data_IF_208853997478
#
_entry.id   IF_208853997478
#
_cell.length_a   1.000
_cell.length_b   1.000
_cell.length_c   1.000
_cell.angle_alpha   90.00
_cell.angle_beta   90.00
_cell.angle_gamma   90.00
#
_symmetry.space_group_name_H-M   'P 1'
#
loop_
_entity.id
_entity.type
_entity.pdbx_description
1 polymer ?
#
# COMPACT_ATOMS: atom_id res chain seq x y z
N UNK A 1 -10.68 3.18 -31.08
CA UNK A 1 -10.25 2.86 -29.70
C UNK A 1 -11.00 3.59 -28.74
N UNK A 2 -11.72 3.14 -27.42
CA UNK A 2 -12.53 3.76 -26.61
C UNK A 2 -11.92 4.29 -25.44
N UNK A 3 -11.54 5.21 -25.00
CA UNK A 3 -10.66 6.07 -24.25
C UNK A 3 -11.02 5.88 -22.92
N UNK A 4 -10.68 5.00 -21.66
CA UNK A 4 -11.54 4.70 -20.70
C UNK A 4 -10.76 5.73 -19.77
N UNK A 5 -12.01 7.01 -19.50
CA UNK A 5 -11.42 7.78 -18.58
C UNK A 5 -11.01 7.60 -16.59
N UNK A 6 -10.29 8.01 -16.09
CA UNK A 6 -9.29 7.92 -15.44
C UNK A 6 -10.52 8.67 -14.40
N UNK A 7 -10.50 8.01 -12.70
CA UNK A 7 -10.73 8.63 -12.05
C UNK A 7 -10.54 10.32 -11.21
N UNK A 8 -11.41 10.90 -10.96
CA UNK A 8 -11.68 12.09 -11.07
C UNK A 8 -11.79 13.05 -12.47
N UNK A 9 -12.07 12.31 -13.63
CA UNK A 9 -12.48 13.20 -14.92
C UNK A 9 -14.26 13.18 -15.22
N UNK A 10 -14.20 15.09 -15.50
CA UNK A 10 -15.63 15.23 -15.89
C UNK A 10 -16.15 14.41 -17.41
N UNK A 11 -17.02 13.79 -17.30
CA UNK A 11 -17.98 12.96 -18.19
C UNK A 11 -19.20 13.85 -18.99
N UNK A 12 -19.63 13.57 -19.87
CA UNK A 12 -21.51 13.60 -20.11
C UNK A 12 -21.92 11.87 -20.01
N UNK A 13 -23.06 12.15 -19.54
CA UNK A 13 -23.92 10.89 -19.00
C UNK A 13 -24.79 10.83 -19.98
N UNK A 14 -24.65 10.18 -21.33
CA UNK A 14 -25.77 9.89 -22.14
C UNK A 14 -26.95 8.85 -21.56
N UNK A 15 -28.54 9.51 -21.34
CA UNK A 15 -29.23 8.89 -21.12
C UNK A 15 -30.66 8.97 -21.89
N UNK A 16 -31.30 7.85 -22.45
CA UNK A 16 -32.66 7.95 -23.63
C UNK A 16 -33.71 8.58 -22.67
N UNK A 17 -33.72 10.03 -23.49
CA UNK A 17 -34.86 10.96 -22.93
C UNK A 17 -34.55 12.09 -22.18
N UNK A 18 -33.21 12.33 -22.03
CA UNK A 18 -32.47 13.29 -20.66
C UNK A 18 -31.53 13.87 -21.69
N UNK A 19 -31.50 15.12 -21.48
CA UNK A 19 -30.01 15.52 -22.03
C UNK A 19 -29.50 14.88 -21.56
N UNK A 20 -27.34 15.30 -22.30
CA UNK A 20 -26.42 14.83 -21.50
C UNK A 20 -25.81 15.68 -20.60
N UNK A 21 -25.84 14.89 -19.42
CA UNK A 21 -25.89 15.13 -18.22
C UNK A 21 -24.38 15.20 -17.31
N UNK A 22 -23.57 16.41 -17.13
CA UNK A 22 -22.67 16.29 -16.44
C UNK A 22 -22.04 15.11 -14.97
N UNK A 23 -21.25 14.26 -14.86
CA UNK A 23 -20.81 13.36 -14.44
C UNK A 23 -19.28 13.27 -14.28
N UNK A 24 -18.80 13.19 -12.83
CA UNK A 24 -17.31 12.77 -12.57
C UNK A 24 -17.44 11.27 -12.86
N UNK A 25 -15.96 10.79 -12.94
CA UNK A 25 -15.60 9.12 -12.80
C UNK A 25 -15.49 8.94 -11.21
N UNK A 26 -16.16 8.16 -10.47
CA UNK A 26 -15.34 7.74 -8.89
C UNK A 26 -14.76 6.31 -8.89
N UNK A 27 -13.89 6.15 -7.63
CA UNK A 27 -13.33 5.19 -7.74
C UNK A 27 -14.54 4.55 -6.42
N UNK A 28 -14.23 3.36 -6.63
CA UNK A 28 -15.58 2.46 -5.69
C UNK A 28 -15.44 2.62 -4.17
N UNK A 29 -14.35 3.31 -3.25
CA UNK A 29 -14.51 3.95 -1.77
C UNK A 29 -15.62 5.49 -1.68
N UNK A 30 -15.92 5.43 -3.16
CA UNK A 30 -16.90 6.88 -2.55
C UNK A 30 -18.10 5.98 -3.21
N UNK A 31 -18.55 4.87 -3.12
CA UNK A 31 -19.98 3.87 -3.44
C UNK A 31 -20.91 4.22 -2.14
N UNK A 32 -22.04 5.07 -2.01
CA UNK A 32 -23.00 4.54 -0.99
C UNK A 32 -22.84 2.82 -0.52
N UNK A 33 -23.06 3.33 0.59
CA UNK A 33 -22.74 1.65 1.43
C UNK A 33 -24.15 0.43 0.57
N UNK A 34 -25.46 1.31 0.21
CA UNK A 34 -26.35 1.15 -0.16
C UNK A 34 -26.66 0.63 -1.74
N UNK A 35 -25.54 1.35 -2.58
CA UNK A 35 -25.44 0.97 -4.19
C UNK A 35 -24.26 -0.50 -4.64
N UNK A 36 -25.44 -1.21 -4.67
CA UNK A 36 -24.94 -2.52 -5.31
C UNK A 36 -23.89 -2.31 -6.54
N UNK A 37 -22.82 -2.52 -6.76
CA UNK A 37 -22.16 -3.03 -7.85
C UNK A 37 -23.01 -4.05 -8.49
N UNK A 38 -23.38 -3.69 -9.81
CA UNK A 38 -24.29 -4.22 -10.69
C UNK A 38 -23.04 -5.69 -11.15
N UNK A 39 -23.53 -6.51 -12.07
CA UNK A 39 -22.47 -7.14 -12.41
C UNK A 39 -22.35 -7.08 -14.06
N UNK A 40 -20.64 -7.19 -14.46
CA UNK A 40 -20.32 -6.26 -16.03
C UNK A 40 -19.23 -5.51 -15.71
N UNK A 41 -18.71 -4.68 -16.97
CA UNK A 41 -17.60 -3.29 -16.59
C UNK A 41 -18.62 -1.95 -16.95
N UNK A 42 -18.72 -1.73 -15.67
CA UNK A 42 -20.01 -0.58 -15.66
C UNK A 42 -18.52 0.22 -14.46
N UNK A 43 -18.87 2.09 -14.91
CA UNK A 43 -17.51 2.74 -14.22
C UNK A 43 -18.72 3.40 -13.10
N UNK A 44 -18.00 3.67 -11.80
CA UNK A 44 -18.99 4.50 -11.10
C UNK A 44 -19.05 5.39 -10.98
N UNK A 45 -19.96 6.35 -11.34
CA UNK A 45 -19.96 7.64 -11.77
C UNK A 45 -21.13 8.43 -10.88
N UNK A 46 -20.59 9.87 -10.34
CA UNK A 46 -20.92 10.96 -10.02
C UNK A 46 -21.97 11.77 -10.65
N UNK A 47 -23.23 11.53 -10.81
CA UNK A 47 -23.85 12.55 -11.70
C UNK A 47 -24.02 13.82 -10.95
N UNK A 48 -23.84 14.92 -11.25
CA UNK A 48 -23.92 16.31 -10.75
C UNK A 48 -25.02 16.81 -10.81
N UNK A 49 -26.17 17.20 -10.09
CA UNK A 49 -27.08 17.62 -9.89
C UNK A 49 -27.09 18.47 -9.12
N UNK A 50 -28.33 18.75 -8.16
CA UNK A 50 -28.91 20.00 -6.95
C UNK A 50 -28.12 18.55 -5.46
N UNK A 51 -28.70 17.52 -5.65
CA UNK A 51 -28.39 16.35 -4.92
C UNK A 51 -27.51 15.86 -5.73
N UNK A 52 -25.85 15.45 -5.88
CA UNK A 52 -25.39 14.45 -6.52
C UNK A 52 -25.45 13.22 -5.96
N UNK A 53 -25.59 12.20 -6.97
CA UNK A 53 -25.98 10.90 -7.05
C UNK A 53 -25.02 10.17 -7.79
N UNK A 54 -25.16 8.97 -7.11
CA UNK A 54 -23.99 8.13 -7.50
C UNK A 54 -24.87 6.96 -8.99
N UNK A 55 -23.83 6.38 -9.58
CA UNK A 55 -24.72 5.53 -11.04
C UNK A 55 -23.48 4.71 -11.37
N UNK A 56 -24.23 3.81 -11.79
CA UNK A 56 -22.82 2.52 -12.55
C UNK A 56 -23.68 3.21 -13.87
N UNK A 57 -22.70 3.33 -14.52
CA UNK A 57 -22.76 3.94 -16.11
C UNK A 57 -22.07 2.45 -17.23
N UNK A 58 -22.10 2.66 -18.68
CA UNK A 58 -21.57 1.33 -19.44
C UNK A 58 -20.65 2.34 -20.21
N UNK A 59 -20.02 2.14 -20.64
CA UNK A 59 -18.51 2.79 -21.14
C UNK A 59 -18.98 4.10 -22.46
N UNK A 60 -20.16 2.66 -23.23
CA UNK A 60 -21.28 3.65 -24.31
C UNK A 60 -21.90 4.74 -23.82
N UNK A 61 -22.23 5.06 -22.01
CA UNK A 61 -22.92 6.11 -21.98
C UNK A 61 -22.22 7.54 -21.39
N UNK A 62 -20.94 6.89 -21.42
CA UNK A 62 -19.64 7.79 -21.18
C UNK A 62 -19.70 8.60 -22.54
N UNK A 63 -19.54 10.02 -22.64
CA UNK A 63 -18.79 11.02 -23.23
C UNK A 63 -17.82 12.12 -22.68
N UNK A 64 -16.63 12.81 -23.43
CA UNK A 64 -15.97 13.77 -23.11
C UNK A 64 -16.77 14.76 -22.56
N UNK A 65 -16.67 15.96 -21.27
CA UNK A 65 -16.98 16.56 -21.04
C UNK A 65 -16.58 17.59 -21.82
N UNK A 66 -17.72 18.47 -22.61
CA UNK A 66 -17.67 19.50 -23.00
C UNK A 66 -18.05 20.78 -22.02
N UNK A 67 -17.55 21.80 -22.13
CA UNK A 67 -19.05 23.32 -21.21
C UNK A 67 -19.75 23.54 -22.08
N UNK A 68 -21.05 23.01 -22.06
CA UNK A 68 -22.07 24.19 -22.76
C UNK A 68 -21.73 25.61 -22.60
N UNK A 69 -21.92 26.11 -23.67
CA UNK A 69 -22.52 27.80 -23.53
C UNK A 69 -24.02 27.72 -23.03
N UNK A 70 -24.61 28.97 -23.41
CA UNK A 70 -26.16 29.68 -22.53
C UNK A 70 -27.18 28.12 -22.40
N UNK A 71 -27.57 27.69 -21.93
CA UNK A 71 -28.97 26.27 -22.48
C UNK A 71 -29.97 27.05 -21.59
N UNK A 72 -31.30 26.83 -22.02
CA UNK A 72 -32.28 27.48 -21.71
C UNK A 72 -32.63 26.48 -20.73
N UNK A 73 -32.08 24.84 -20.26
CA UNK A 73 -32.18 24.40 -18.98
C UNK A 73 -31.37 25.03 -17.87
N UNK A 74 -32.18 25.74 -17.00
CA UNK A 74 -31.47 26.16 -16.23
C UNK A 74 -30.89 25.15 -15.04
N UNK A 75 -31.25 23.78 -14.43
CA UNK A 75 -30.96 23.06 -13.92
C UNK A 75 -29.62 22.51 -14.65
N UNK A 76 -29.66 22.23 -15.88
CA UNK A 76 -28.71 21.65 -16.80
C UNK A 76 -27.48 22.53 -16.88
N UNK A 77 -27.61 23.84 -16.85
CA UNK A 77 -26.86 25.10 -16.96
C UNK A 77 -26.16 24.90 -15.59
N UNK A 78 -27.33 25.02 -14.44
CA UNK A 78 -26.38 25.08 -13.04
C UNK A 78 -25.65 23.93 -13.03
N UNK A 79 -25.48 22.58 -13.20
CA UNK A 79 -24.84 21.32 -12.97
C UNK A 79 -23.65 21.45 -13.92
N UNK A 80 -23.62 22.25 -14.78
CA UNK A 80 -22.49 22.31 -15.75
C UNK A 80 -21.32 23.54 -15.17
N UNK A 81 -22.21 24.88 -14.24
CA UNK A 81 -21.21 25.41 -14.10
C UNK A 81 -21.18 24.83 -12.03
N UNK A 82 -21.29 23.93 -11.54
CA UNK A 82 -20.51 23.15 -10.72
C UNK A 82 -19.67 22.47 -10.76
N UNK A 83 -19.24 21.47 -12.24
CA UNK A 83 -18.25 21.11 -12.61
C UNK A 83 -17.28 22.63 -12.98
N UNK A 84 -17.58 23.41 -13.58
CA UNK A 84 -16.67 24.74 -14.04
C UNK A 84 -15.68 25.04 -12.38
N UNK A 85 -16.92 25.39 -11.48
CA UNK A 85 -16.73 25.75 -10.51
C UNK A 85 -15.54 24.57 -9.71
N UNK A 86 -15.70 23.42 -9.38
CA UNK A 86 -14.71 22.27 -8.97
C UNK A 86 -13.61 22.46 -9.51
N UNK A 87 -13.35 22.77 -11.18
CA UNK A 87 -12.29 22.28 -11.76
C UNK A 87 -11.35 23.63 -11.38
N UNK A 88 -12.32 24.81 -10.92
CA UNK A 88 -11.52 26.23 -10.70
C UNK A 88 -11.42 26.15 -9.85
N UNK A 89 -11.26 25.21 -8.32
CA UNK A 89 -11.10 24.89 -7.15
C UNK A 89 -9.64 24.56 -7.22
N UNK A 90 -9.06 24.51 -6.00
CA UNK A 90 -7.61 24.19 -5.73
C UNK A 90 -7.60 22.95 -5.50
N UNK A 91 -8.46 22.14 -5.03
CA UNK A 91 -8.65 20.90 -4.58
C UNK A 91 -8.30 19.96 -6.01
N UNK A 92 -8.22 18.17 -5.08
CA UNK A 92 -8.21 17.27 -6.75
C UNK A 92 -9.84 17.15 -6.66
N UNK A 93 -10.55 17.24 -7.63
CA UNK A 93 -11.81 16.99 -8.48
C UNK A 93 -12.58 15.73 -7.43
N UNK A 94 -11.68 15.23 -7.08
CA UNK A 94 -12.56 14.06 -6.31
C UNK A 94 -12.74 14.42 -4.73
N UNK A 95 -11.40 15.24 -4.11
CA UNK A 95 -12.04 15.84 -2.92
C UNK A 95 -12.76 16.74 -2.90
N UNK A 96 -12.69 17.45 -3.93
CA UNK A 96 -13.75 18.56 -3.66
C UNK A 96 -15.47 17.67 -3.50
N UNK A 97 -15.53 16.69 -4.27
CA UNK A 97 -16.85 16.44 -4.31
C UNK A 97 -17.25 15.20 -3.00
N UNK A 98 -16.29 14.85 -2.68
CA UNK A 98 -16.35 14.15 -1.68
C UNK A 98 -16.33 14.93 -0.40
N UNK A 99 -15.98 15.82 0.10
CA UNK A 99 -16.26 17.27 1.06
C UNK A 99 -17.84 17.49 0.61
N UNK A 100 -18.38 17.75 -0.71
CA UNK A 100 -19.49 18.20 -0.74
C UNK A 100 -20.67 17.44 -0.96
N UNK A 101 -20.32 16.07 -1.16
CA UNK A 101 -21.34 15.07 -0.60
C UNK A 101 -21.17 15.14 1.16
N UNK A 102 -20.03 14.64 1.57
CA UNK A 102 -20.52 14.85 3.41
C UNK A 102 -21.26 15.69 3.71
N UNK A 103 -20.87 16.90 3.20
CA UNK A 103 -21.74 18.19 4.24
C UNK A 103 -23.32 17.89 3.62
N UNK A 104 -23.07 17.34 2.40
CA UNK A 104 -25.06 17.17 2.45
C UNK A 104 -25.93 16.40 3.03
N UNK A 105 -24.84 15.12 3.22
CA UNK A 105 -25.63 14.07 4.11
C UNK A 105 -25.58 14.25 5.54
N UNK A 106 -25.18 15.33 6.41
CA UNK A 106 -25.05 16.06 7.56
C UNK A 106 -26.25 16.23 7.63
N UNK A 107 -27.78 15.72 8.12
CA UNK A 107 -28.94 16.07 8.38
C UNK A 107 -28.85 17.55 8.52
N UNK A 108 -29.83 18.11 7.92
CA UNK A 108 -29.93 19.18 8.71
C UNK A 108 -30.90 19.39 10.00
N UNK A 109 -30.48 18.80 11.15
CA UNK A 109 -31.10 18.45 12.60
C UNK A 109 -30.53 19.45 13.34
N UNK A 110 -30.27 20.68 12.92
CA UNK A 110 -30.66 22.00 13.83
C UNK A 110 -31.53 22.46 13.97
N UNK A 111 -32.93 21.50 14.43
CA UNK A 111 -34.04 21.84 14.45
C UNK A 111 -33.89 22.34 15.94
N UNK A 112 -33.33 23.77 16.45
CA UNK A 112 -33.44 24.54 17.59
C UNK A 112 -34.87 24.24 18.34
N UNK A 113 -34.43 23.52 19.64
CA UNK A 113 -35.77 23.25 20.18
C UNK A 113 -36.28 24.67 20.81
N UNK A 114 -37.33 24.40 20.83
CA UNK A 114 -38.14 26.05 21.91
C UNK A 114 -37.62 25.39 22.93
N UNK A 115 -36.78 26.95 23.84
CA UNK A 115 -36.41 27.03 24.95
C UNK A 115 -37.29 26.90 26.05
N UNK A 116 -37.49 26.25 26.68
CA UNK A 116 -38.93 25.57 27.90
C UNK A 116 -38.30 24.95 28.88
N UNK A 117 -37.30 25.45 29.78
CA UNK A 117 -37.35 25.14 31.28
C UNK A 117 -36.84 23.64 31.72
N UNK A 118 -35.79 23.87 31.62
CA UNK A 118 -35.08 23.29 32.92
C UNK A 118 -35.14 22.32 34.09
N UNK A 119 -34.54 21.02 33.85
CA UNK A 119 -34.85 20.00 35.07
C UNK A 119 -33.79 19.28 34.88
N UNK A 120 -32.42 18.82 35.41
CA UNK A 120 -31.74 18.23 35.28
C UNK A 120 -31.39 16.91 36.37
N UNK A 121 -31.76 15.80 35.59
CA UNK A 121 -31.29 14.39 35.91
C UNK A 121 -30.17 13.68 35.33
N UNK A 122 -29.03 13.26 36.08
CA UNK A 122 -27.99 12.53 35.68
C UNK A 122 -28.44 10.90 35.34
N UNK A 123 -28.14 10.70 34.25
CA UNK A 123 -27.89 8.98 34.10
C UNK A 123 -26.93 8.98 32.81
N UNK A 124 -25.94 8.01 33.23
CA UNK A 124 -24.55 7.85 32.49
C UNK A 124 -24.98 6.83 30.91
N UNK A 125 -25.21 7.00 29.80
CA UNK A 125 -24.72 6.53 28.69
C UNK A 125 -24.57 7.19 27.79
N UNK A 126 -23.12 7.02 27.19
CA UNK A 126 -22.75 7.77 25.72
C UNK A 126 -22.34 6.98 24.95
N UNK A 127 -23.38 6.33 23.97
CA UNK A 127 -22.97 5.37 23.03
C UNK A 127 -22.39 6.39 21.78
N UNK A 128 -21.12 6.41 21.70
CA UNK A 128 -19.91 7.25 20.62
C UNK A 128 -21.16 7.51 18.96
N UNK A 129 -21.20 8.17 18.64
CA UNK A 129 -21.56 8.24 17.38
C UNK A 129 -20.32 9.02 16.67
N UNK A 130 -19.78 8.30 15.97
CA UNK A 130 -18.17 8.46 15.45
C UNK A 130 -18.59 10.69 14.73
N UNK A 131 -17.28 11.02 15.14
CA UNK A 131 -16.61 12.20 14.81
C UNK A 131 -15.65 11.79 13.60
N UNK A 132 -16.11 12.05 12.36
CA UNK A 132 -15.42 11.93 11.00
C UNK A 132 -14.47 13.63 10.40
N UNK A 133 -15.24 14.48 11.15
CA UNK A 133 -14.43 15.24 10.89
C UNK A 133 -13.35 16.40 11.95
N UNK A 134 -13.11 14.85 12.74
CA UNK A 134 -12.12 15.41 13.67
C UNK A 134 -10.67 14.94 13.36
N UNK A 135 -10.46 14.79 12.16
CA UNK A 135 -9.19 14.34 11.96
C UNK A 135 -8.00 15.17 11.58
N UNK A 136 -8.90 15.58 11.08
CA UNK A 136 -7.71 16.81 10.84
C UNK A 136 -7.16 17.83 12.11
N UNK A 137 -7.93 18.27 12.44
CA UNK A 137 -7.73 18.54 14.15
C UNK A 137 -7.38 18.06 15.30
N UNK A 138 -7.50 16.25 15.16
CA UNK A 138 -6.84 15.46 15.42
C UNK A 138 -5.29 15.44 15.27
N UNK A 139 -5.01 15.41 13.98
CA UNK A 139 -3.54 14.99 13.49
C UNK A 139 -2.73 16.48 14.53
N UNK A 140 -3.35 17.49 14.01
CA UNK A 140 -2.40 18.78 14.56
C UNK A 140 -2.06 18.65 16.01
N UNK A 141 -3.49 18.38 16.98
CA UNK A 141 -3.31 18.65 18.25
C UNK A 141 -2.79 16.79 18.39
N UNK A 142 -2.27 15.82 18.01
CA UNK A 142 -1.51 14.87 18.07
C UNK A 142 -0.17 15.44 18.01
N UNK A 143 0.25 16.29 16.78
CA UNK A 143 1.62 16.66 16.57
C UNK A 143 1.63 17.72 17.36
N UNK A 144 1.05 18.78 18.29
CA UNK A 144 1.07 19.40 19.00
C UNK A 144 1.79 18.68 20.14
N UNK A 145 1.03 17.98 20.88
CA UNK A 145 1.27 16.88 21.59
C UNK A 145 2.16 16.10 21.70
N UNK A 146 2.91 16.17 20.46
CA UNK A 146 3.92 14.62 20.67
C UNK A 146 5.41 15.64 20.55
N UNK A 147 5.51 16.48 19.54
CA UNK A 147 6.64 17.89 19.64
C UNK A 147 6.40 18.32 21.41
N UNK A 148 5.85 18.80 21.73
CA UNK A 148 5.68 18.93 23.19
C UNK A 148 6.40 18.08 24.22
N UNK A 149 5.49 16.43 24.61
CA UNK A 149 6.29 15.96 25.14
C UNK A 149 7.75 15.74 24.49
N UNK A 150 8.40 15.31 23.37
CA UNK A 150 9.23 15.41 23.14
C UNK A 150 10.39 16.02 23.74
N UNK A 151 9.85 18.12 23.44
CA UNK A 151 10.95 18.87 24.07
C UNK A 151 10.86 18.81 25.67
N UNK A 152 9.64 18.45 26.51
CA UNK A 152 10.02 18.34 27.66
C UNK A 152 10.84 17.24 28.26
N UNK A 153 10.86 16.38 27.20
CA UNK A 153 11.86 15.27 27.89
C UNK A 153 13.22 15.60 27.45
N UNK A 154 13.76 15.99 26.09
CA UNK A 154 15.39 16.60 25.56
C UNK A 154 15.45 17.70 26.89
N UNK A 155 14.43 18.67 27.24
CA UNK A 155 14.83 19.15 28.20
C UNK A 155 15.40 18.59 29.90
N UNK A 156 14.34 17.40 30.22
CA UNK A 156 15.13 16.61 31.48
C UNK A 156 16.19 16.16 31.62
N UNK A 157 16.42 15.54 29.92
CA UNK A 157 17.86 15.05 29.96
C UNK A 157 18.98 16.37 29.80
N UNK A 158 18.66 16.95 29.22
CA UNK A 158 19.76 18.09 29.14
C UNK A 158 20.30 19.54 30.88
N UNK A 159 18.68 19.05 32.03
CA UNK A 159 18.63 19.85 33.05
C UNK A 159 19.55 19.41 34.20
N UNK A 160 19.96 17.80 33.69
CA UNK A 160 20.59 16.94 34.92
C UNK A 160 22.34 17.47 34.58
N UNK A 161 22.49 18.08 35.52
CA UNK A 161 24.11 18.73 35.88
C UNK A 161 24.92 17.36 36.10
N UNK A 162 25.78 16.84 34.93
CA UNK A 162 26.34 15.66 35.19
C UNK A 162 27.42 15.76 36.20
N UNK A 163 27.45 15.43 37.50
CA UNK A 163 27.93 15.15 38.31
C UNK A 163 29.68 15.03 37.67
N UNK A 164 30.45 15.20 37.72
CA UNK A 164 31.74 14.79 37.10
C UNK A 164 32.32 13.31 37.83
N UNK A 165 32.00 12.21 36.83
CA UNK A 165 32.41 10.70 37.32
C UNK A 165 33.79 10.50 37.12
N UNK A 166 34.49 10.23 38.33
CA UNK A 166 36.02 10.82 37.95
C UNK A 166 36.29 8.90 37.82
N UNK A 167 36.33 8.68 36.86
CA UNK A 167 36.92 7.44 35.67
C UNK A 167 37.95 7.02 36.65
N UNK A 168 38.35 6.37 37.86
CA UNK A 168 40.02 5.78 37.70
C UNK A 168 40.32 5.23 36.57
N UNK A 169 41.32 5.85 35.88
CA UNK A 169 41.64 4.65 35.06
C UNK A 169 42.30 3.38 35.41
N UNK A 170 41.48 2.72 35.13
CA UNK A 170 42.10 1.23 35.08
C UNK A 170 42.81 0.64 33.60
N UNK A 171 44.07 0.56 33.68
CA UNK A 171 44.71 0.15 32.84
C UNK A 171 44.73 -1.71 32.71
N UNK A 172 44.72 -2.03 31.75
CA UNK A 172 44.85 -3.50 30.87
C UNK A 172 44.20 -3.84 30.03
N UNK A 173 44.15 -3.55 28.77
CA UNK A 173 44.10 -4.30 27.70
C UNK A 173 44.89 -4.74 27.16
N UNK A 174 44.27 -6.54 27.41
CA UNK A 174 45.41 -7.30 26.55
C UNK A 174 44.81 -7.81 25.39
N UNK A 175 44.93 -7.72 24.44
CA UNK A 175 44.92 -8.30 23.09
C UNK A 175 44.45 -9.80 22.60
N UNK A 176 42.99 -9.51 21.82
CA UNK A 176 42.71 -11.06 22.17
C UNK A 176 42.30 -10.94 20.33
N UNK A 177 43.52 -10.49 19.90
CA UNK A 177 43.17 -10.80 18.23
C UNK A 177 44.75 -12.19 17.50
N UNK A 178 45.15 -12.55 18.78
CA UNK A 178 45.81 -13.68 17.69
C UNK A 178 45.29 -14.82 18.56
N UNK A 179 43.59 -15.33 18.37
CA UNK A 179 43.40 -16.63 18.97
C UNK A 179 42.78 -17.14 17.57
N UNK A 180 42.86 -16.85 16.21
CA UNK A 180 42.63 -17.40 15.24
C UNK A 180 43.64 -17.89 14.18
N UNK A 181 44.28 -18.58 14.35
CA UNK A 181 45.19 -19.27 13.65
C UNK A 181 44.76 -19.80 12.43
N UNK A 182 45.00 -20.58 11.23
CA UNK A 182 44.30 -21.34 9.96
C UNK A 182 44.51 -22.45 10.51
N UNK A 183 43.35 -22.84 10.27
CA UNK A 183 42.64 -24.40 10.22
C UNK A 183 43.17 -24.85 8.64
N UNK A 184 44.31 -25.75 8.82
CA UNK A 184 44.48 -27.01 7.65
C UNK A 184 43.64 -27.50 7.41
N UNK A 185 43.71 -27.67 6.19
CA UNK A 185 42.50 -28.83 5.99
C UNK A 185 43.22 -30.23 5.66
N UNK A 186 42.44 -30.99 6.50
CA UNK A 186 42.35 -32.52 7.17
C UNK A 186 41.55 -33.26 6.39
N UNK A 187 42.53 -34.03 5.36
CA UNK A 187 41.74 -35.34 4.80
C UNK A 187 40.72 -36.07 5.45
N UNK A 188 39.36 -36.06 5.29
CA UNK A 188 38.96 -36.95 5.51
C UNK A 188 38.55 -38.38 4.89
N UNK A 189 38.79 -39.30 5.16
CA UNK A 189 39.06 -40.77 4.40
C UNK A 189 37.78 -41.40 5.31
N UNK A 190 36.61 -41.26 4.07
CA UNK A 190 35.50 -42.18 4.73
C UNK A 190 36.42 -43.83 5.02
N UNK A 191 35.51 -44.22 6.41
CA UNK A 191 35.62 -45.61 6.27
C UNK A 191 34.69 -46.48 6.08
N UNK A 192 34.48 -47.86 4.87
CA UNK A 192 34.03 -48.31 4.58
C UNK A 192 33.37 -49.11 5.36
N UNK A 193 31.92 -49.66 5.95
CA UNK A 193 31.08 -50.70 6.45
C UNK A 193 30.57 -51.27 5.57
N UNK A 194 30.46 -52.62 5.41
CA UNK A 194 29.86 -53.18 4.38
C UNK A 194 28.57 -53.45 4.29
N UNK A 195 28.16 -53.94 3.74
CA UNK A 195 26.59 -54.40 3.71
C UNK A 195 25.44 -53.12 3.94
N UNK A 196 25.08 -52.42 3.07
CA UNK A 196 23.68 -51.47 2.78
C UNK A 196 23.59 -51.92 1.60
N UNK A 197 22.41 -52.68 0.94
CA UNK A 197 21.86 -52.91 -0.21
C UNK A 197 21.57 -51.27 -0.52
N UNK A 198 22.89 -50.19 -1.68
CA UNK A 198 22.07 -49.45 -2.02
C UNK A 198 21.01 -49.95 -2.98
N UNK A 199 20.00 -49.83 -2.68
CA UNK A 199 18.86 -49.26 -3.93
C UNK A 199 19.42 -48.28 -4.80
N UNK A 200 19.79 -48.94 -5.88
CA UNK A 200 20.17 -48.43 -7.11
C UNK A 200 19.17 -47.11 -7.56
N UNK A 201 19.05 -45.87 -7.16
CA UNK A 201 17.85 -44.93 -7.97
C UNK A 201 17.92 -45.55 -9.37
N UNK A 202 16.36 -45.93 -9.56
CA UNK A 202 16.00 -45.91 -11.23
C UNK A 202 15.90 -44.78 -11.69
N UNK A 203 17.01 -44.68 -13.30
CA UNK A 203 17.80 -43.08 -13.74
C UNK A 203 16.13 -42.56 -14.23
N UNK A 204 15.89 -41.43 -13.49
CA UNK A 204 14.63 -40.55 -13.84
C UNK A 204 15.22 -40.79 -15.42
N UNK A 205 14.08 -40.81 -16.63
CA UNK A 205 13.72 -40.48 -17.48
C UNK A 205 14.18 -39.27 -17.76
N UNK A 206 15.43 -39.09 -18.72
CA UNK A 206 16.27 -37.74 -19.02
C UNK A 206 14.95 -37.46 -20.43
N UNK A 207 14.08 -37.07 -20.30
CA UNK A 207 12.91 -36.30 -21.14
C UNK A 207 14.02 -35.35 -22.13
N UNK A 208 14.80 -35.44 -22.66
CA UNK A 208 16.03 -34.91 -23.93
C UNK A 208 14.80 -34.85 -25.13
N UNK A 209 13.62 -33.22 -24.37
CA UNK A 209 12.95 -32.37 -24.95
C UNK A 209 13.11 -30.69 -25.19
N UNK A 210 12.79 -29.83 -25.90
CA UNK A 210 13.01 -28.71 -25.74
C UNK A 210 12.07 -27.94 -24.80
N UNK A 211 12.17 -27.82 -23.46
CA UNK A 211 11.07 -27.68 -22.78
C UNK A 211 10.02 -25.81 -23.24
N UNK A 212 10.94 -25.43 -24.42
CA UNK A 212 9.94 -24.29 -24.39
C UNK A 212 8.71 -24.57 -25.43
N UNK A 213 8.39 -25.92 -25.82
CA UNK A 213 7.61 -26.23 -26.75
C UNK A 213 6.16 -26.86 -25.91
N UNK A 214 6.57 -27.09 -24.76
CA UNK A 214 5.81 -27.82 -23.23
C UNK A 214 4.61 -26.57 -23.09
N UNK A 215 3.18 -27.34 -23.81
CA UNK A 215 2.28 -26.51 -23.67
C UNK A 215 2.17 -26.31 -21.60
N UNK A 216 2.35 -26.53 -21.05
CA UNK A 216 2.73 -26.46 -19.65
C UNK A 216 2.97 -25.64 -18.99
N UNK A 217 3.94 -24.77 -19.82
CA UNK A 217 4.36 -23.67 -19.42
C UNK A 217 3.98 -22.46 -19.94
N UNK A 218 3.82 -21.07 -19.01
CA UNK A 218 3.03 -19.88 -19.72
C UNK A 218 4.72 -19.04 -19.90
N UNK A 219 5.24 -18.28 -20.71
CA UNK A 219 5.42 -17.26 -21.00
C UNK A 219 5.42 -15.88 -20.21
N UNK A 220 5.65 -15.44 -19.39
CA UNK A 220 5.70 -14.10 -19.05
C UNK A 220 7.03 -13.14 -19.63
N UNK A 221 6.79 -12.06 -19.94
CA UNK A 221 7.98 -10.56 -20.45
C UNK A 221 8.17 -9.74 -19.59
N UNK A 222 9.07 -9.48 -18.92
CA UNK A 222 9.24 -8.39 -18.24
C UNK A 222 10.32 -7.19 -19.15
N UNK A 223 10.30 -5.96 -18.03
CA UNK A 223 11.21 -5.07 -18.38
C UNK A 223 11.18 -4.19 -20.14
N UNK A 224 11.96 -3.59 -20.32
CA UNK A 224 11.86 -3.06 -21.41
C UNK A 224 12.50 -3.80 -22.60
N UNK A 225 13.15 -4.51 -21.88
CA UNK A 225 14.18 -5.67 -22.63
C UNK A 225 13.74 -7.37 -22.73
N UNK A 226 12.11 -6.95 -22.49
CA UNK A 226 11.54 -8.02 -22.73
C UNK A 226 12.18 -9.19 -22.19
N UNK A 227 12.70 -9.74 -21.19
CA UNK A 227 13.38 -10.62 -20.70
C UNK A 227 11.96 -11.96 -20.57
N UNK A 228 12.30 -12.76 -20.48
CA UNK A 228 10.98 -14.35 -20.36
C UNK A 228 11.15 -14.74 -19.35
N UNK A 229 10.26 -14.90 -18.55
CA UNK A 229 10.09 -15.97 -17.60
C UNK A 229 9.30 -17.17 -18.15
N UNK A 230 9.50 -17.80 -17.32
CA UNK A 230 8.72 -19.36 -17.53
C UNK A 230 7.97 -19.78 -16.49
N UNK A 231 6.79 -19.51 -16.26
CA UNK A 231 5.74 -20.17 -15.17
C UNK A 231 5.05 -21.77 -15.48
N UNK A 232 4.40 -22.49 -14.71
CA UNK A 232 3.56 -23.43 -14.91
C UNK A 232 2.16 -22.94 -15.17
N UNK A 233 1.91 -23.64 -15.98
CA UNK A 233 0.41 -23.02 -16.42
C UNK A 233 -0.35 -23.22 -15.40
N UNK A 234 -0.27 -24.55 -14.78
CA UNK A 234 -1.36 -24.93 -13.71
C UNK A 234 -1.12 -24.37 -12.28
N UNK A 235 0.16 -23.17 -12.24
CA UNK A 235 -0.04 -22.01 -10.88
C UNK A 235 -1.13 -20.60 -11.79
N UNK A 236 -0.54 -20.27 -12.82
CA UNK A 236 -1.08 -19.15 -13.58
C UNK A 236 -2.76 -19.58 -13.39
N UNK A 237 -2.98 -20.58 -14.05
CA UNK A 237 -4.44 -21.23 -14.15
C UNK A 237 -5.10 -20.77 -12.47
N UNK A 238 -4.75 -21.48 -11.37
CA UNK A 238 -4.97 -20.82 -10.00
C UNK A 238 -5.48 -19.12 -9.87
N UNK A 239 -5.16 -18.39 -10.24
CA UNK A 239 -5.42 -17.45 -10.66
C UNK A 239 -6.47 -16.30 -11.28
N UNK A 240 -7.68 -16.30 -10.86
CA UNK A 240 -8.95 -16.08 -11.51
C UNK A 240 -9.02 -14.95 -12.64
N UNK A 241 -7.95 -14.05 -11.90
CA UNK A 241 -8.00 -12.89 -12.86
C UNK A 241 -6.74 -12.50 -14.00
N UNK A 242 -5.94 -13.92 -13.70
CA UNK A 242 -4.94 -14.36 -15.15
C UNK A 242 -5.36 -15.08 -16.11
N UNK A 243 -6.42 -16.26 -15.47
CA UNK A 243 -6.65 -17.04 -15.74
C UNK A 243 -8.04 -16.55 -17.15
N UNK A 244 -8.94 -15.83 -16.82
CA UNK A 244 -10.21 -15.05 -17.66
C UNK A 244 -9.45 -14.67 -19.01
N UNK A 245 -10.18 -15.77 -20.31
CA UNK A 245 -10.02 -14.70 -21.19
C UNK A 245 -10.92 -14.16 -21.56
N UNK A 246 -11.65 -13.56 -20.90
CA UNK A 246 -12.55 -12.11 -20.96
C UNK A 246 -11.59 -10.85 -20.90
N UNK A 247 -10.44 -11.13 -19.63
CA UNK A 247 -9.37 -9.80 -19.28
C UNK A 247 -8.15 -9.87 -20.18
N UNK A 248 -8.16 -10.61 -20.71
CA UNK A 248 -7.29 -10.89 -22.87
C UNK A 248 -5.61 -10.64 -22.03
N UNK A 249 -5.33 -11.06 -21.10
CA UNK A 249 -4.03 -11.27 -20.34
C UNK A 249 -3.25 -12.26 -21.11
N UNK A 250 -3.84 -13.39 -21.82
CA UNK A 250 -3.60 -14.58 -22.06
C UNK A 250 -3.75 -14.36 -23.88
N UNK A 251 -2.23 -14.78 -24.21
CA UNK A 251 -2.21 -14.98 -25.85
C UNK A 251 -1.45 -16.09 -26.08
N UNK A 252 -1.84 -16.50 -27.10
CA UNK A 252 -0.60 -17.79 -28.16
C UNK A 252 -0.44 -17.34 -28.92
N UNK A 253 1.15 -17.92 -28.42
CA UNK A 253 2.32 -17.17 -30.14
C UNK A 253 2.12 -17.93 -30.87
N UNK A 254 3.20 -17.78 -31.99
CA UNK A 254 3.33 -18.60 -33.47
C UNK A 254 3.87 -19.94 -33.26
N UNK A 255 4.61 -20.07 -31.64
CA UNK A 255 5.10 -21.49 -31.70
C UNK A 255 3.93 -22.78 -30.79
N UNK A 256 2.64 -21.54 -30.57
CA UNK A 256 1.88 -22.46 -29.89
C UNK A 256 1.56 -22.29 -28.16
N UNK A 257 2.73 -21.55 -27.41
CA UNK A 257 2.84 -21.09 -26.27
C UNK A 257 2.08 -20.48 -25.63
N UNK A 258 1.63 -20.22 -24.49
CA UNK A 258 0.81 -19.50 -23.75
C UNK A 258 1.47 -18.37 -23.30
N UNK A 259 1.55 -16.72 -23.80
CA UNK A 259 2.27 -15.93 -23.30
C UNK A 259 0.81 -15.06 -22.19
N UNK A 260 1.52 -14.80 -20.88
CA UNK A 260 0.79 -13.43 -20.06
C UNK A 260 1.53 -12.54 -20.73
N UNK A 261 0.57 -11.35 -20.91
CA UNK A 261 0.82 -10.28 -21.67
C UNK A 261 0.45 -9.28 -21.01
N UNK A 262 1.00 -8.51 -19.62
CA UNK A 262 0.50 -7.78 -19.10
C UNK A 262 1.72 -6.52 -18.91
N UNK A 263 0.76 -5.38 -19.79
CA UNK A 263 1.34 -4.16 -19.91
C UNK A 263 1.96 -3.09 -19.03
N UNK A 264 1.46 -3.73 -17.23
CA UNK A 264 2.50 -3.35 -16.25
C UNK A 264 3.75 -3.57 -15.37
N UNK A 265 3.73 -4.54 -16.43
CA UNK A 265 5.46 -5.51 -16.27
C UNK A 265 6.54 -5.07 -16.98
N UNK A 266 6.05 -4.18 -18.34
CA UNK A 266 6.65 -3.52 -19.02
C UNK A 266 7.90 -2.73 -17.92
N UNK A 267 7.24 -1.90 -17.35
CA UNK A 267 7.70 -0.90 -16.50
C UNK A 267 8.61 -1.49 -15.21
N UNK A 268 8.70 -2.92 -15.11
CA UNK A 268 9.18 -3.14 -13.92
C UNK A 268 10.72 -3.68 -14.36
N UNK A 269 11.94 -4.06 -13.35
CA UNK A 269 12.97 -4.33 -13.24
C UNK A 269 12.96 -5.93 -13.37
N UNK A 270 13.11 -6.70 -14.01
CA UNK A 270 13.24 -8.36 -14.67
C UNK A 270 13.62 -8.75 -13.30
N UNK A 271 14.81 -8.22 -12.39
CA UNK A 271 15.55 -8.82 -11.17
C UNK A 271 14.67 -9.03 -10.60
N UNK A 272 13.82 -8.02 -9.88
CA UNK A 272 12.82 -7.82 -8.88
C UNK A 272 11.66 -9.15 -9.34
N UNK A 273 11.26 -8.79 -10.45
CA UNK A 273 10.17 -10.19 -10.66
C UNK A 273 10.85 -11.71 -10.76
N UNK A 274 11.92 -11.93 -10.70
CA UNK A 274 12.59 -13.06 -10.48
C UNK A 274 11.70 -13.40 -9.30
N UNK A 275 11.18 -13.31 -8.16
CA UNK A 275 10.24 -13.21 -7.17
C UNK A 275 9.09 -13.88 -6.93
N UNK A 276 8.52 -12.90 -8.14
CA UNK A 276 7.51 -13.14 -8.36
C UNK A 276 6.97 -14.60 -8.98
N UNK A 277 8.34 -14.41 -10.23
CA UNK A 277 7.59 -15.81 -10.95
C UNK A 277 8.24 -17.17 -9.92
N UNK A 278 9.53 -16.79 -8.85
CA UNK A 278 9.42 -17.86 -8.05
C UNK A 278 8.09 -18.66 -7.06
N UNK A 279 7.37 -17.00 -6.39
CA UNK A 279 6.06 -17.45 -5.88
C UNK A 279 5.17 -18.00 -6.85
N UNK A 280 5.43 -17.50 -8.02
CA UNK A 280 4.03 -18.10 -8.71
C UNK A 280 4.57 -19.60 -8.95
N UNK A 281 5.68 -20.29 -9.10
CA UNK A 281 5.96 -21.54 -9.20
C UNK A 281 6.18 -22.67 -8.20
N UNK A 282 6.48 -21.93 -7.13
CA UNK A 282 6.58 -22.76 -5.91
C UNK A 282 5.57 -22.17 -4.19
N UNK A 283 5.15 -21.34 -4.79
CA UNK A 283 4.31 -20.71 -3.82
C UNK A 283 5.10 -19.98 -2.48
N UNK A 284 6.69 -20.07 -2.55
CA UNK A 284 7.36 -19.09 -1.89
C UNK A 284 8.47 -18.34 -3.16
N UNK A 285 9.22 -17.14 -2.06
CA UNK A 285 10.11 -16.52 -3.03
C UNK A 285 11.53 -16.15 -2.25
N UNK A 286 12.39 -16.15 -2.68
CA UNK A 286 13.62 -15.67 -2.28
C UNK A 286 14.01 -16.68 -0.48
N UNK A 287 14.43 -15.90 0.26
CA UNK A 287 15.42 -16.62 1.49
C UNK A 287 14.34 -17.09 2.00
N UNK A 288 14.35 -19.01 2.27
CA UNK A 288 13.10 -19.34 3.10
C UNK A 288 13.19 -19.55 4.32
N UNK A 289 14.48 -18.94 4.64
CA UNK A 289 14.96 -19.17 6.19
C UNK A 289 15.06 -17.73 6.86
N UNK A 290 14.53 -17.20 8.01
CA UNK A 290 15.05 -16.18 7.91
C UNK A 290 15.87 -15.81 9.15
N UNK A 291 16.84 -15.43 9.42
CA UNK A 291 17.98 -15.14 10.17
C UNK A 291 18.58 -13.85 10.37
N UNK A 292 19.40 -13.80 11.43
CA UNK A 292 20.11 -12.35 11.58
C UNK A 292 21.13 -11.98 9.90
N UNK A 293 21.66 -13.15 9.98
CA UNK A 293 22.78 -12.55 8.29
C UNK A 293 21.63 -12.83 7.30
N UNK A 294 20.45 -13.40 7.01
CA UNK A 294 19.78 -13.53 6.19
C UNK A 294 18.30 -11.71 6.23
N UNK A 295 18.52 -11.14 7.31
CA UNK A 295 17.15 -10.55 7.49
C UNK A 295 17.49 -9.12 6.94
N UNK A 296 18.27 -8.60 6.15
CA UNK A 296 18.46 -7.24 5.34
C UNK A 296 18.13 -7.48 3.81
N UNK A 297 18.75 -8.53 4.11
CA UNK A 297 18.57 -9.29 2.25
C UNK A 297 17.05 -9.94 2.09
N UNK A 298 16.58 -10.41 3.31
CA UNK A 298 14.88 -11.14 3.30
C UNK A 298 14.05 -9.36 3.06
N UNK A 299 14.06 -8.47 3.43
CA UNK A 299 13.37 -7.23 3.58
C UNK A 299 13.42 -6.28 2.39
N UNK A 300 14.99 -6.57 1.44
CA UNK A 300 15.22 -6.30 0.67
C UNK A 300 14.12 -6.98 -0.59
N UNK A 301 14.39 -8.31 -0.76
CA UNK A 301 13.61 -9.25 -1.51
C UNK A 301 12.45 -8.54 -1.09
N UNK A 302 11.10 -8.46 0.11
CA UNK A 302 10.19 -7.70 0.25
C UNK A 302 9.90 -7.00 -0.68
N UNK A 303 10.65 -5.80 -0.34
CA UNK A 303 10.70 -4.55 -0.85
C UNK A 303 10.33 -4.78 -2.40
N UNK A 304 11.71 -5.09 -2.74
CA UNK A 304 11.65 -5.35 -5.00
C UNK A 304 10.18 -6.26 -4.97
N UNK A 305 9.41 -7.18 -4.65
CA UNK A 305 8.29 -8.03 -4.58
C UNK A 305 7.27 -7.16 -4.43
N UNK A 306 7.21 -6.60 -3.74
CA UNK A 306 5.98 -5.56 -2.90
C UNK A 306 4.87 -4.95 -4.35
N UNK A 307 5.63 -3.79 -4.57
CA UNK A 307 5.14 -2.86 -6.15
C UNK A 307 4.39 -4.16 -6.84
N UNK A 308 5.46 -5.10 -7.85
CA UNK A 308 4.89 -6.08 -8.48
C UNK A 308 4.03 -7.03 -7.99
N UNK A 309 3.63 -7.53 -6.73
CA UNK A 309 2.50 -8.22 -5.99
C UNK A 309 1.46 -7.64 -6.42
N UNK A 310 1.40 -6.31 -5.92
CA UNK A 310 0.48 -5.42 -5.51
C UNK A 310 -0.30 -5.07 -7.32
N UNK A 311 0.57 -4.91 -8.14
CA UNK A 311 0.22 -4.36 -9.73
C UNK A 311 -0.17 -5.32 -10.20
N UNK A 312 -0.11 -6.51 -10.10
CA UNK A 312 -0.48 -8.23 -10.97
C UNK A 312 -1.59 -8.97 -9.67
N UNK A 313 -2.24 -7.76 -8.57
CA UNK A 313 -2.85 -8.30 -7.37
C UNK A 313 -2.66 -9.88 -7.04
N UNK A 314 -1.35 -9.83 -6.47
CA UNK A 314 -1.33 -11.60 -5.93
C UNK A 314 -1.76 -10.89 -4.53
N UNK A 315 -2.59 -11.03 -4.26
CA UNK A 315 -3.16 -11.10 -2.52
C UNK A 315 -2.28 -12.02 -1.90
N UNK A 316 -2.41 -13.68 -2.24
CA UNK A 316 -1.47 -14.36 -1.13
C UNK A 316 -0.08 -13.82 -1.18
N UNK A 317 0.50 -13.34 -2.43
CA UNK A 317 2.14 -13.18 -2.36
C UNK A 317 2.13 -12.06 -0.95
N UNK A 318 1.18 -10.75 -1.33
CA UNK A 318 1.48 -9.79 -0.51
C UNK A 318 1.26 -10.13 0.80
N UNK A 319 0.28 -10.94 1.63
CA UNK A 319 0.04 -12.02 2.94
C UNK A 319 1.28 -12.66 3.00
N UNK A 320 2.54 -13.39 2.17
CA UNK A 320 3.14 -14.21 2.08
C UNK A 320 4.48 -12.87 2.89
N UNK A 321 4.38 -11.81 2.06
CA UNK A 321 5.46 -10.54 2.14
C UNK A 321 5.14 -10.50 3.54
N UNK A 322 4.08 -10.10 3.86
CA UNK A 322 3.49 -9.33 5.29
C UNK A 322 4.31 -10.44 6.23
N UNK A 323 3.98 -11.73 6.35
CA UNK A 323 4.75 -12.68 7.09
C UNK A 323 6.09 -13.02 7.43
N UNK A 324 7.12 -12.67 6.42
CA UNK A 324 8.39 -12.66 6.17
C UNK A 324 9.18 -11.69 6.68
N UNK A 325 8.32 -10.31 6.55
CA UNK A 325 8.76 -8.76 6.56
C UNK A 325 8.66 -9.14 8.05
N UNK A 326 7.41 -9.69 8.64
CA UNK A 326 7.10 -9.71 10.47
C UNK A 326 7.98 -10.82 10.89
N UNK A 327 8.84 -11.86 10.23
CA UNK A 327 9.58 -12.79 10.88
C UNK A 327 10.74 -11.93 10.48
N UNK A 328 11.19 -11.04 9.77
CA UNK A 328 12.17 -10.55 9.89
C UNK A 328 12.09 -10.06 10.78
N UNK A 329 11.52 -9.08 11.86
CA UNK A 329 11.54 -8.22 12.58
C UNK A 329 12.46 -6.71 12.02
N UNK A 330 11.92 -6.27 11.58
CA UNK A 330 12.04 -4.76 10.63
C UNK A 330 12.36 -4.10 12.00
N UNK A 331 14.10 -3.92 12.25
CA UNK A 331 14.70 -3.17 13.46
C UNK A 331 15.06 -2.02 12.78
N UNK A 332 15.42 -1.59 11.13
CA UNK A 332 16.29 -0.80 10.36
C UNK A 332 15.28 0.20 10.07
N UNK A 333 15.04 2.19 10.97
CA UNK A 333 14.78 2.90 10.20
C UNK A 333 14.29 3.21 8.80
N UNK A 334 15.46 3.08 8.50
CA UNK A 334 15.78 3.25 6.84
C UNK A 334 15.23 2.17 6.04
N UNK A 335 15.15 0.96 6.26
CA UNK A 335 14.71 0.13 5.73
C UNK A 335 12.57 0.09 6.11
N UNK A 336 12.49 0.10 7.00
CA UNK A 336 11.29 0.64 7.74
C UNK A 336 10.63 1.93 6.68
N UNK A 337 11.28 3.10 6.51
CA UNK A 337 10.75 3.57 5.87
C UNK A 337 10.92 3.99 4.37
N UNK A 338 11.83 3.36 3.92
CA UNK A 338 11.72 2.91 2.13
C UNK A 338 10.41 1.81 1.92
N UNK A 339 9.94 0.47 2.79
CA UNK A 339 9.47 -0.08 2.40
C UNK A 339 7.77 1.37 2.71
N UNK A 340 7.58 1.63 3.77
CA UNK A 340 6.28 2.66 4.10
C UNK A 340 6.08 3.31 3.37
N UNK A 341 6.85 4.01 2.37
CA UNK A 341 6.60 4.80 1.17
C UNK A 341 6.05 4.27 0.14
N UNK A 342 6.32 3.37 -0.20
CA UNK A 342 6.25 2.15 -1.42
C UNK A 342 4.83 1.27 -1.27
N UNK A 343 4.42 1.30 0.88
CA UNK A 343 2.98 0.31 0.75
C UNK A 343 2.26 1.70 1.00
N UNK A 344 2.84 2.82 1.15
CA UNK A 344 1.77 3.76 1.28
C UNK A 344 1.81 4.79 -0.72
N UNK A 345 2.52 4.56 -1.16
CA UNK A 345 2.30 5.04 -2.72
C UNK A 345 1.12 4.43 -3.20
N UNK A 346 1.41 2.93 -2.84
CA UNK A 346 0.70 1.65 -3.80
C UNK A 346 -1.23 2.54 -3.28
N UNK A 347 -1.43 2.70 -4.09
CA UNK A 347 -3.43 2.75 -3.89
C UNK A 347 -3.88 1.56 -4.38
N UNK A 348 -3.84 0.60 -3.45
CA UNK A 348 -3.96 -0.90 -3.13
C UNK A 348 -5.32 -0.50 -2.46
N UNK A 349 -6.22 -1.65 -3.28
CA UNK A 349 -7.38 -2.29 -2.77
C UNK A 349 -7.30 -2.48 -1.00
N UNK A 350 -8.46 -2.70 -0.49
CA UNK A 350 -8.10 -2.33 1.10
C UNK A 350 -7.75 -4.07 1.58
N UNK A 351 -6.62 -4.63 1.16
CA UNK A 351 -6.37 -5.80 1.52
C UNK A 351 -5.56 -5.53 3.18
N UNK A 352 -6.11 -6.81 3.70
CA UNK A 352 -5.93 -7.36 5.23
C UNK A 352 -3.90 -6.62 5.14
N UNK A 353 -3.06 -7.36 4.08
CA UNK A 353 -1.70 -7.26 4.25
C UNK A 353 -1.64 -6.03 4.01
N UNK A 354 -2.25 -4.66 3.48
CA UNK A 354 -1.95 -3.41 3.84
C UNK A 354 -2.11 -3.24 5.29
N UNK A 355 -3.10 -3.20 5.45
CA UNK A 355 -3.53 -2.82 7.27
C UNK A 355 -2.03 -3.46 8.17
N UNK A 356 -1.62 -4.76 7.92
CA UNK A 356 -0.58 -5.12 9.30
C UNK A 356 0.14 -4.73 8.84
N UNK A 357 0.81 -4.76 6.97
CA UNK A 357 2.02 -4.21 6.78
C UNK A 357 2.50 -2.72 7.23
N UNK A 358 0.95 -1.79 7.10
CA UNK A 358 1.21 0.11 7.81
C UNK A 358 1.41 -0.16 9.07
N UNK A 359 0.55 -1.17 9.88
CA UNK A 359 0.81 -0.97 11.56
C UNK A 359 2.03 -1.44 12.05
N UNK A 360 3.28 -2.35 11.17
CA UNK A 360 4.22 -2.99 11.26
C UNK A 360 5.25 -1.78 11.10
N UNK A 361 5.50 -0.62 10.00
CA UNK A 361 6.09 0.11 9.52
C UNK A 361 6.21 1.38 10.37
N UNK A 362 4.73 1.28 11.12
CA UNK A 362 4.44 2.74 11.60
C UNK A 362 5.12 2.69 13.00
N UNK A 363 4.77 1.35 13.51
CA UNK A 363 5.52 0.81 15.02
C UNK A 363 7.05 1.38 14.73
N UNK A 364 7.77 0.61 13.59
CA UNK A 364 9.45 1.23 13.73
C UNK A 364 9.59 2.46 13.36
N UNK A 365 8.91 2.95 12.65
CA UNK A 365 9.18 4.45 12.48
C UNK A 365 8.88 5.39 13.48
N UNK A 366 7.96 5.50 14.33
CA UNK A 366 7.44 5.91 15.12
C UNK A 366 8.33 5.72 16.76
N UNK A 367 8.82 4.52 16.70
CA UNK A 367 10.17 5.24 18.10
C UNK A 367 10.74 6.05 17.98
N UNK A 368 11.43 5.85 16.74
CA UNK A 368 12.46 6.99 16.77
C UNK A 368 12.02 7.60 15.38
N UNK A 369 10.91 8.54 15.04
CA UNK A 369 11.27 9.49 14.45
C UNK A 369 11.44 10.34 14.50
N UNK A 370 11.59 11.33 15.74
CA UNK A 370 11.41 12.64 15.95
C UNK A 370 12.92 12.65 16.05
N UNK A 371 14.25 11.40 16.62
CA UNK A 371 15.29 11.28 16.50
C UNK A 371 15.86 11.72 15.24
N UNK A 372 15.31 10.49 14.17
CA UNK A 372 15.76 10.34 12.77
C UNK A 372 15.06 10.93 11.93
N UNK A 373 14.14 12.09 12.15
CA UNK A 373 13.78 13.31 10.86
C UNK A 373 15.44 14.46 11.60
N UNK A 374 15.35 14.83 13.15
CA UNK A 374 16.24 15.92 13.20
C UNK A 374 17.83 15.63 12.21
N UNK A 375 18.07 14.57 12.47
CA UNK A 375 19.65 13.90 11.84
C UNK A 375 19.38 14.05 10.49
N UNK A 376 18.38 13.30 9.84
CA UNK A 376 18.02 13.43 8.38
C UNK A 376 17.53 14.78 7.72
N UNK A 377 17.19 15.35 8.26
CA UNK A 377 17.14 17.36 7.65
C UNK A 377 18.45 17.69 8.02
N UNK A 378 19.33 17.20 8.25
CA UNK A 378 20.69 17.82 8.53
C UNK A 378 21.46 17.40 7.46
N UNK A 379 21.13 15.97 7.06
CA UNK A 379 21.86 15.55 5.77
C UNK A 379 21.24 15.73 4.12
N UNK A 380 20.26 15.04 4.73
CA UNK A 380 19.34 15.38 3.08
C UNK A 380 17.98 16.28 3.09
N UNK A 381 18.25 17.28 3.63
CA UNK A 381 17.60 18.74 3.70
C UNK A 381 15.72 18.25 3.84
N UNK A 382 14.85 18.58 3.47
CA UNK A 382 13.19 18.67 3.54
C UNK A 382 12.59 17.48 2.91
N UNK A 383 13.50 16.37 2.60
CA UNK A 383 12.97 15.16 1.85
C UNK A 383 12.01 14.32 2.17
N UNK A 384 12.26 14.37 3.42
CA UNK A 384 11.39 13.45 4.39
C UNK A 384 9.92 14.13 4.55
N UNK A 385 10.05 15.54 4.99
CA UNK A 385 8.50 16.36 5.16
C UNK A 385 8.30 16.74 3.72
N UNK A 386 8.83 16.66 2.26
CA UNK A 386 8.13 16.83 0.90
C UNK A 386 7.35 15.10 1.28
N UNK A 387 8.20 13.79 0.93
CA UNK A 387 7.06 12.62 1.46
C UNK A 387 5.97 12.40 2.14
N UNK A 388 6.07 13.21 3.62
CA UNK A 388 4.98 13.15 4.19
C UNK A 388 3.43 13.84 3.89
N UNK A 389 4.39 14.89 3.31
CA UNK A 389 3.40 15.60 2.50
C UNK A 389 2.11 15.09 0.85
N UNK A 390 3.17 14.23 0.80
CA UNK A 390 2.99 13.36 -0.71
C UNK A 390 2.08 13.08 0.40
N UNK A 391 2.03 11.67 1.25
CA UNK A 391 1.75 11.06 1.88
C UNK A 391 1.00 11.00 3.27
N UNK A 392 0.16 11.53 3.48
CA UNK A 392 -0.82 12.31 4.36
C UNK A 392 -1.02 11.12 5.18
N UNK A 393 -1.60 9.79 4.53
CA UNK A 393 -2.13 8.93 5.42
C UNK A 393 -0.88 8.30 6.67
N UNK A 394 0.53 8.51 6.09
CA UNK A 394 1.43 7.72 6.62
C UNK A 394 1.85 8.76 7.88
N UNK A 395 1.57 10.33 7.39
CA UNK A 395 1.90 11.05 8.62
C UNK A 395 1.03 10.75 9.43
N UNK A 396 -0.52 11.03 9.36
CA UNK A 396 -1.07 10.72 10.22
C UNK A 396 -1.10 9.71 11.13
N UNK A 397 -0.63 7.98 10.40
CA UNK A 397 -0.36 6.78 11.52
C UNK A 397 0.63 6.98 12.21
N UNK A 398 1.94 7.24 11.55
CA UNK A 398 3.16 7.92 12.25
C UNK A 398 2.46 8.80 14.32
N UNK A 399 2.06 10.08 13.64
CA UNK A 399 1.81 10.56 14.75
C UNK A 399 1.07 10.45 15.35
N UNK A 400 -0.43 9.37 15.19
CA UNK A 400 -1.23 8.91 16.06
C UNK A 400 -0.27 7.72 16.84
N UNK A 401 0.44 6.86 16.27
CA UNK A 401 1.06 6.20 17.03
C UNK A 401 2.17 6.71 18.43
N UNK A 402 2.50 8.11 17.71
CA UNK A 402 3.64 8.63 18.64
C UNK A 402 2.60 9.31 19.83
N UNK A 403 1.37 9.75 19.85
CA UNK A 403 0.64 10.49 21.00
C UNK A 403 0.09 9.03 21.42
N UNK A 404 -0.09 7.87 20.89
CA UNK A 404 -0.80 6.64 21.78
C UNK A 404 0.86 6.34 22.60
N UNK A 405 1.77 6.07 22.35
CA UNK A 405 3.03 6.11 23.04
C UNK A 405 3.85 7.12 24.05
N UNK A 406 3.02 8.52 23.88
CA UNK A 406 3.05 9.04 24.83
C UNK A 406 2.13 9.00 26.30
N UNK A 407 0.99 8.93 25.81
CA UNK A 407 -0.05 8.31 26.50
C UNK A 407 0.43 7.08 27.38
N UNK A 408 0.90 6.36 27.13
CA UNK A 408 1.20 5.17 27.82
C UNK A 408 2.44 5.57 28.87
N UNK A 409 3.27 6.63 28.56
CA UNK A 409 4.52 7.23 29.64
C UNK A 409 3.47 7.75 30.33
N UNK A 410 2.94 8.20 30.22
CA UNK A 410 1.86 9.42 31.23
C UNK A 410 1.37 8.32 32.52
N UNK A 411 0.39 7.41 31.41
CA UNK A 411 -0.08 6.61 32.59
C UNK A 411 0.68 5.52 33.47
N UNK A 412 2.13 5.08 32.98
CA UNK A 412 2.70 4.72 34.05
C UNK A 412 3.39 4.94 35.00
N UNK A 413 3.39 6.39 35.23
CA UNK A 413 4.43 7.83 35.85
C UNK A 413 3.36 8.06 37.63
#
# INVERSE_FOLDING_TARGET
>A
MVRIPSPGEYVLLQRPGRPDWPAMICTDDMAPSNLRRPNGYLTLVLLIEQSPTFYYAASRELQEFVPIGDDPNKELQAAHNRVLESMDSSWSSLDYWRLRIEHQRRPSSFTVPPLTMLTPTPSPSSDHIFDQESDSDEIDIAKSLSLRAWNESRNRTRSSPSRPRTFKQARGATDLREHFGPTESEDSTISTGPEAKRYKPVQKDYIDGELSASGELVKVHVGTRNDEFLIPKSEVEKLPFLSDPQIGCMSITEDGTLRLDLQCLHDFDPAHFRFVAEFLSTGQFGHSIVDEQTREAVLEECADAWPIADRIVLEDMLDYIVTKVQQAQVQEWELAWTLALMVYETSGTPLNAYKIMKELLVEVIADDFLAKVDAYATEHGNDIIDHLRDLPELERDIYRRLLEAAEQRVGES
#
